data_IF_811925587056
#
_entry.id   IF_811925587056
#
_cell.length_a   1.000
_cell.length_b   1.000
_cell.length_c   1.000
_cell.angle_alpha   90.00
_cell.angle_beta   90.00
_cell.angle_gamma   90.00
#
_symmetry.space_group_name_H-M   'P 1'
#
loop_
_entity.id
_entity.type
_entity.pdbx_description
1 polymer ?
#
# COMPACT_ATOMS: atom_id res chain seq x y z
N UNK A 1 -3.67 -5.59 2.55
CA UNK A 1 -2.51 -6.47 2.53
C UNK A 1 -2.04 -6.44 1.07
N UNK A 2 -0.83 -7.08 0.87
CA UNK A 2 -0.83 -6.91 -0.55
C UNK A 2 0.31 -8.25 -1.10
N UNK A 3 0.35 -8.77 -2.26
CA UNK A 3 0.73 -10.26 -3.02
C UNK A 3 1.39 -10.02 -4.46
N UNK A 4 2.47 -10.91 -4.40
CA UNK A 4 3.33 -10.86 -5.89
C UNK A 4 3.34 -11.55 -6.83
N UNK A 5 3.80 -11.61 -8.10
CA UNK A 5 3.15 -12.92 -8.52
C UNK A 5 4.32 -13.10 -9.55
N UNK A 6 4.88 -13.80 -10.06
CA UNK A 6 6.47 -14.63 -10.64
C UNK A 6 6.20 -15.27 -11.70
N UNK A 7 6.87 -15.62 -12.59
CA UNK A 7 7.18 -16.66 -13.50
C UNK A 7 8.31 -17.36 -13.35
N UNK A 8 8.78 -18.55 -13.32
CA UNK A 8 10.13 -19.16 -12.78
C UNK A 8 11.17 -19.59 -14.03
N UNK A 9 12.28 -19.08 -13.46
CA UNK A 9 13.63 -19.11 -14.03
C UNK A 9 14.34 -19.40 -12.79
N UNK A 10 15.67 -19.93 -13.04
CA UNK A 10 16.90 -20.69 -12.01
C UNK A 10 17.72 -20.84 -12.59
N UNK A 11 18.52 -19.97 -11.34
CA UNK A 11 20.32 -19.81 -11.96
C UNK A 11 21.14 -20.19 -10.51
N UNK A 12 21.94 -19.96 -10.40
CA UNK A 12 23.22 -20.58 -9.43
C UNK A 12 24.18 -19.56 -9.32
N UNK A 13 24.65 -19.70 -7.61
CA UNK A 13 26.09 -19.00 -6.86
C UNK A 13 26.10 -18.24 -7.06
N UNK A 14 27.29 -17.35 -5.98
CA UNK A 14 27.61 -18.11 -4.59
C UNK A 14 27.64 -16.68 -3.50
N UNK A 15 27.87 -17.55 -2.40
CA UNK A 15 28.27 -16.38 -1.02
C UNK A 15 28.92 -15.13 -0.81
N UNK A 16 28.73 -14.33 0.21
CA UNK A 16 29.08 -14.67 1.67
C UNK A 16 28.54 -13.69 2.33
N UNK A 17 27.45 -13.22 3.07
CA UNK A 17 26.87 -12.53 4.50
C UNK A 17 25.88 -13.57 5.08
N UNK A 18 26.19 -13.62 6.04
CA UNK A 18 24.60 -14.68 6.89
C UNK A 18 23.90 -13.72 7.91
N UNK A 19 22.92 -13.22 6.86
CA UNK A 19 21.95 -12.76 6.83
C UNK A 19 20.58 -13.71 6.76
N UNK A 20 20.15 -14.25 7.97
CA UNK A 20 19.40 -15.62 7.87
C UNK A 20 17.90 -14.99 6.92
N UNK A 21 18.11 -15.22 5.33
CA UNK A 21 17.28 -14.93 4.23
C UNK A 21 15.88 -16.21 4.36
N UNK A 22 14.48 -15.83 5.45
CA UNK A 22 13.63 -16.70 5.87
C UNK A 22 12.51 -16.33 4.94
N UNK A 23 12.48 -17.25 3.84
CA UNK A 23 11.40 -17.78 2.73
C UNK A 23 10.53 -16.40 2.83
N UNK A 24 9.79 -16.22 1.53
CA UNK A 24 8.60 -15.62 1.69
C UNK A 24 7.42 -16.32 1.40
N UNK A 25 6.65 -16.40 2.20
CA UNK A 25 5.59 -17.61 2.18
C UNK A 25 4.91 -17.36 0.44
N UNK A 26 4.40 -18.69 0.43
CA UNK A 26 4.03 -18.76 -1.48
C UNK A 26 2.74 -19.22 -1.16
N UNK A 27 1.16 -19.01 -1.61
CA UNK A 27 0.27 -19.22 -1.51
C UNK A 27 0.09 -20.08 -2.95
N UNK A 28 -0.08 -20.98 -3.20
CA UNK A 28 -0.68 -21.47 -4.54
C UNK A 28 -2.16 -21.34 -4.70
N UNK A 29 -2.80 -20.42 -5.46
CA UNK A 29 -3.88 -20.13 -6.08
C UNK A 29 -4.51 -20.88 -6.79
N UNK A 30 -4.35 -22.08 -7.03
CA UNK A 30 -4.86 -23.30 -7.72
C UNK A 30 -5.63 -23.57 -6.93
N UNK A 31 -5.39 -23.95 -5.44
CA UNK A 31 -5.63 -24.76 -4.64
C UNK A 31 -6.82 -24.20 -3.87
N UNK A 32 -6.82 -22.80 -4.40
CA UNK A 32 -8.03 -22.05 -3.67
C UNK A 32 -9.50 -22.28 -4.24
N UNK A 33 -9.46 -22.09 -5.64
CA UNK A 33 -10.32 -23.07 -6.56
C UNK A 33 -10.03 -24.23 -7.36
N UNK A 34 -9.71 -25.33 -6.02
CA UNK A 34 -9.66 -26.71 -6.54
C UNK A 34 -11.30 -27.35 -5.75
N UNK A 35 -11.70 -27.98 -6.22
CA UNK A 35 -12.49 -29.32 -5.78
C UNK A 35 -12.33 -30.34 -5.18
N UNK A 36 -11.38 -30.33 -4.74
CA UNK A 36 -11.32 -31.21 -3.85
C UNK A 36 -11.14 -29.99 -2.12
N UNK A 37 -12.02 -30.76 -1.31
CA UNK A 37 -12.20 -29.44 -0.10
C UNK A 37 -11.18 -29.51 0.64
N UNK A 38 -10.23 -30.20 1.21
CA UNK A 38 -9.06 -30.81 1.77
C UNK A 38 -8.22 -29.71 1.16
N UNK A 39 -8.14 -29.73 -0.12
CA UNK A 39 -7.19 -28.97 -0.65
C UNK A 39 -7.34 -27.52 -0.51
N UNK A 40 -8.65 -27.46 -0.36
CA UNK A 40 -8.84 -25.49 -0.13
C UNK A 40 -8.94 -25.57 1.34
N UNK A 41 -9.35 -26.01 2.25
CA UNK A 41 -9.60 -26.22 3.40
C UNK A 41 -8.05 -25.86 3.89
N UNK A 42 -6.84 -26.30 3.37
CA UNK A 42 -5.79 -26.32 3.56
C UNK A 42 -5.06 -25.11 3.31
N UNK A 43 -5.38 -24.71 1.99
CA UNK A 43 -4.62 -23.28 1.50
C UNK A 43 -5.62 -22.46 2.03
N UNK A 44 -6.61 -22.02 2.46
CA UNK A 44 -7.41 -21.32 3.03
C UNK A 44 -7.09 -21.73 4.99
N UNK A 45 -6.21 -22.04 5.73
CA UNK A 45 -5.58 -22.62 6.78
C UNK A 45 -4.49 -21.15 6.36
N UNK A 46 -3.25 -22.01 5.44
CA UNK A 46 -2.42 -20.73 5.14
C UNK A 46 -2.59 -20.03 4.83
N UNK A 47 -3.49 -19.71 4.11
CA UNK A 47 -3.68 -18.44 3.76
C UNK A 47 -4.16 -17.35 5.28
N UNK A 48 -5.10 -18.26 6.04
CA UNK A 48 -5.36 -17.32 7.25
C UNK A 48 -4.06 -16.73 8.09
N UNK A 49 -2.75 -18.24 8.33
CA UNK A 49 -1.56 -17.89 8.84
C UNK A 49 -0.68 -16.62 7.90
N UNK A 50 -1.11 -16.83 6.77
CA UNK A 50 -0.32 -16.17 5.68
C UNK A 50 -0.64 -14.22 5.98
N UNK A 51 -1.69 -14.21 6.20
CA UNK A 51 -2.69 -12.70 6.56
C UNK A 51 -2.00 -12.49 8.00
N UNK A 52 -2.08 -13.32 8.93
CA UNK A 52 -2.57 -12.92 10.29
C UNK A 52 -0.30 -12.92 10.49
N UNK A 53 0.14 -13.95 10.59
CA UNK A 53 2.11 -13.79 10.39
C UNK A 53 2.71 -12.55 9.13
N UNK A 54 1.77 -12.57 8.23
CA UNK A 54 2.78 -11.89 6.78
C UNK A 54 2.14 -10.98 6.61
N UNK A 55 0.60 -10.90 5.87
CA UNK A 55 -0.21 -9.69 5.35
C UNK A 55 0.35 -9.31 4.12
N UNK A 56 1.39 -10.39 2.98
CA UNK A 56 2.08 -10.27 2.62
C UNK A 56 2.86 -11.74 1.75
N UNK A 57 2.42 -11.88 0.78
CA UNK A 57 3.24 -13.60 -0.16
C UNK A 57 3.25 -13.61 -1.33
N UNK A 58 3.83 -13.90 -2.06
CA UNK A 58 4.18 -14.41 -3.11
C UNK A 58 3.04 -15.05 -3.41
N UNK A 59 1.95 -15.07 -4.86
CA UNK A 59 1.11 -15.82 -5.21
C UNK A 59 1.57 -16.39 -6.45
N UNK A 60 1.38 -17.91 -6.45
CA UNK A 60 1.83 -18.50 -7.79
C UNK A 60 0.13 -19.08 -8.47
N UNK A 61 0.42 -19.85 -9.39
CA UNK A 61 -0.57 -20.44 -9.87
C UNK A 61 -1.64 -19.80 -10.44
N UNK A 62 -1.94 -18.32 -10.36
CA UNK A 62 -2.69 -17.62 -10.47
C UNK A 62 -3.56 -17.44 -11.72
N UNK A 63 -3.06 -18.02 -12.82
CA UNK A 63 -4.09 -18.11 -14.00
C UNK A 63 -4.17 -17.04 -15.12
N UNK A 64 -3.26 -15.80 -14.32
CA UNK A 64 -3.02 -14.54 -14.98
C UNK A 64 -1.83 -14.98 -16.39
N UNK A 65 -2.12 -15.07 -17.62
CA UNK A 65 -1.26 -15.47 -18.31
C UNK A 65 0.74 -14.49 -17.79
N UNK A 66 1.62 -14.93 -18.28
CA UNK A 66 3.03 -14.71 -18.20
C UNK A 66 3.00 -13.44 -19.47
N UNK A 67 2.34 -13.49 -20.32
CA UNK A 67 2.46 -13.07 -21.50
C UNK A 67 1.76 -11.59 -22.21
N UNK A 68 0.47 -12.07 -20.50
CA UNK A 68 -0.15 -10.51 -20.37
C UNK A 68 0.81 -10.07 -19.66
N UNK A 69 1.03 -10.19 -18.20
CA UNK A 69 2.07 -9.37 -17.34
C UNK A 69 3.13 -9.10 -18.03
N UNK A 70 3.95 -9.66 -19.22
CA UNK A 70 5.08 -8.65 -19.56
C UNK A 70 4.35 -7.76 -20.61
N UNK A 71 3.20 -8.26 -21.45
CA UNK A 71 2.80 -6.95 -22.48
C UNK A 71 2.27 -5.61 -21.38
N UNK A 72 1.93 -6.12 -20.14
CA UNK A 72 1.12 -4.28 -19.65
C UNK A 72 2.97 -3.90 -19.12
N UNK A 73 4.08 -4.63 -18.34
CA UNK A 73 5.15 -4.57 -18.06
C UNK A 73 5.60 -3.45 -19.13
N UNK A 74 6.12 -4.02 -20.30
CA UNK A 74 6.37 -3.22 -21.58
C UNK A 74 5.99 -1.85 -22.14
N UNK A 75 3.92 -2.31 -21.83
CA UNK A 75 3.41 -0.87 -22.24
C UNK A 75 3.81 0.14 -21.32
N UNK A 76 4.00 -0.31 -19.96
CA UNK A 76 4.08 0.78 -19.25
C UNK A 76 5.45 1.43 -19.52
N UNK A 77 6.35 0.68 -19.61
CA UNK A 77 7.53 0.96 -20.14
C UNK A 77 7.97 1.77 -21.64
N UNK A 78 7.21 1.78 -22.16
CA UNK A 78 6.80 2.25 -23.46
C UNK A 78 6.47 3.78 -23.08
N UNK A 79 5.05 3.81 -22.21
CA UNK A 79 4.74 4.78 -21.75
C UNK A 79 5.44 5.73 -20.97
N UNK A 80 6.78 4.96 -20.20
CA UNK A 80 7.22 6.03 -19.52
C UNK A 80 8.26 6.55 -20.86
N UNK A 81 8.76 6.04 -21.82
CA UNK A 81 9.72 6.44 -22.77
C UNK A 81 8.85 7.55 -24.22
N UNK A 82 8.00 7.81 -23.51
CA UNK A 82 7.15 8.76 -24.47
C UNK A 82 7.62 10.26 -24.50
N UNK A 83 7.58 11.14 -25.63
CA UNK A 83 7.76 12.33 -24.75
C UNK A 83 7.32 13.42 -24.15
N UNK A 84 8.04 14.09 -22.87
CA UNK A 84 7.68 14.88 -22.13
C UNK A 84 6.32 15.38 -22.25
N UNK A 85 5.97 16.33 -23.20
CA UNK A 85 4.87 17.02 -23.53
C UNK A 85 3.84 16.24 -23.44
N UNK A 86 3.70 14.60 -24.33
CA UNK A 86 2.75 13.58 -23.95
C UNK A 86 2.29 13.11 -23.09
N UNK A 87 3.09 12.91 -22.27
CA UNK A 87 2.70 12.26 -20.43
C UNK A 87 1.95 13.17 -19.34
N UNK A 88 2.81 14.55 -19.83
CA UNK A 88 2.61 15.99 -18.82
C UNK A 88 0.71 16.30 -19.71
N UNK A 89 0.46 15.21 -20.31
CA UNK A 89 -1.06 15.76 -20.82
C UNK A 89 -1.87 14.94 -19.20
N UNK A 90 -1.18 13.99 -18.78
CA UNK A 90 -1.90 13.61 -17.74
C UNK A 90 -1.35 14.39 -16.31
N UNK A 91 -0.58 15.32 -16.16
CA UNK A 91 0.47 16.04 -15.14
C UNK A 91 -1.07 16.81 -14.28
N UNK A 92 -2.12 15.98 -13.83
CA UNK A 92 -2.76 17.41 -13.50
C UNK A 92 -2.89 17.34 -12.16
N UNK A 93 -3.54 18.33 -11.30
CA UNK A 93 -3.71 18.83 -9.99
C UNK A 93 -4.68 18.16 -9.39
N UNK A 94 -5.95 18.19 -10.02
CA UNK A 94 -6.99 17.89 -9.91
C UNK A 94 -7.12 16.18 -8.90
N UNK A 95 -7.39 16.03 -8.20
CA UNK A 95 -7.26 14.97 -7.10
C UNK A 95 -8.10 13.82 -7.82
N UNK A 96 -9.29 14.17 -8.57
CA UNK A 96 -10.28 12.86 -8.99
C UNK A 96 -10.12 13.25 -10.17
N UNK A 97 -8.60 13.63 -10.85
CA UNK A 97 -8.81 13.06 -12.58
C UNK A 97 -8.20 11.49 -12.55
N UNK A 98 -9.02 10.66 -13.48
CA UNK A 98 -9.10 9.30 -13.52
C UNK A 98 -7.46 9.10 -14.12
N UNK A 99 -7.06 9.32 -14.58
CA UNK A 99 -5.78 9.25 -15.43
C UNK A 99 -4.94 10.32 -14.49
N UNK A 100 -3.61 10.12 -14.09
CA UNK A 100 -2.43 10.97 -13.69
C UNK A 100 -1.21 10.50 -13.75
N UNK A 101 -0.22 11.50 -14.61
CA UNK A 101 1.06 11.04 -14.64
C UNK A 101 1.79 12.57 -13.56
N UNK A 102 2.93 12.08 -13.04
CA UNK A 102 3.61 12.44 -11.97
C UNK A 102 5.05 11.72 -11.97
N UNK A 103 6.16 13.26 -11.94
CA UNK A 103 7.45 12.58 -11.54
C UNK A 103 8.38 12.75 -10.44
N UNK A 104 9.25 12.76 -9.68
CA UNK A 104 9.83 13.04 -8.42
C UNK A 104 9.37 14.24 -7.90
N UNK A 105 8.91 15.01 -8.81
CA UNK A 105 8.76 16.66 -8.88
C UNK A 105 7.21 17.27 -8.55
N UNK A 106 6.56 16.76 -7.63
CA UNK A 106 5.35 17.48 -7.10
C UNK A 106 5.08 18.00 -5.58
N UNK A 107 5.46 19.19 -5.00
CA UNK A 107 4.50 19.64 -4.29
C UNK A 107 4.91 19.02 -2.81
N UNK A 108 5.61 19.87 -2.10
CA UNK A 108 5.20 19.97 -0.20
C UNK A 108 4.92 19.38 0.56
N UNK A 109 5.40 17.98 0.65
CA UNK A 109 5.85 17.49 2.30
C UNK A 109 7.20 17.61 2.38
N UNK A 110 8.01 18.37 2.63
CA UNK A 110 9.15 18.27 3.26
C UNK A 110 10.67 18.06 1.87
N UNK A 111 10.95 18.50 1.91
CA UNK A 111 12.22 18.79 1.06
C UNK A 111 13.14 17.93 0.46
N UNK A 112 12.44 16.48 0.16
CA UNK A 112 12.90 15.23 -0.34
C UNK A 112 12.74 14.61 -1.87
N UNK A 113 12.99 15.11 -2.92
CA UNK A 113 12.60 14.36 -3.94
C UNK A 113 12.49 12.84 -4.12
N UNK A 114 11.47 11.95 -4.47
CA UNK A 114 11.48 10.55 -5.03
C UNK A 114 11.96 10.13 -6.45
N UNK A 115 12.83 9.41 -5.96
CA UNK A 115 13.87 8.66 -7.19
C UNK A 115 12.49 7.92 -8.18
N UNK A 116 11.45 8.71 -8.81
CA UNK A 116 10.25 7.34 -9.25
C UNK A 116 9.83 8.85 -10.16
N UNK A 117 9.09 8.88 -11.65
CA UNK A 117 8.34 8.16 -12.26
C UNK A 117 7.29 7.61 -11.96
N UNK A 118 5.96 7.74 -11.86
CA UNK A 118 4.57 6.93 -11.61
C UNK A 118 3.34 7.57 -12.80
N UNK A 119 2.66 6.61 -13.28
CA UNK A 119 1.01 6.58 -14.04
C UNK A 119 0.26 5.99 -13.52
N UNK A 120 -0.60 6.24 -12.48
CA UNK A 120 -2.10 6.02 -11.79
C UNK A 120 -3.24 6.46 -12.47
N UNK A 121 -3.74 5.49 -12.57
CA UNK A 121 -5.33 5.16 -13.24
C UNK A 121 -6.36 3.97 -12.56
N UNK A 122 -7.49 5.03 -12.61
CA UNK A 122 -8.78 4.20 -12.39
C UNK A 122 -9.38 3.38 -13.48
N UNK A 123 -9.80 2.09 -13.00
CA UNK A 123 -9.93 0.99 -13.43
C UNK A 123 -10.89 0.32 -13.79
N UNK A 124 -11.46 0.96 -12.16
CA UNK A 124 -13.32 0.28 -11.80
C UNK A 124 -13.79 1.42 -10.84
N UNK A 125 -14.65 1.76 -10.85
CA UNK A 125 -16.06 1.03 -11.76
C UNK A 125 -15.68 1.32 -13.38
N UNK A 126 -15.06 2.57 -13.34
CA UNK A 126 -14.74 2.54 -14.99
C UNK A 126 -13.50 2.50 -15.61
N UNK A 127 -13.48 1.78 -16.59
CA UNK A 127 -12.32 2.05 -17.10
C UNK A 127 -11.96 2.90 -17.75
N UNK A 128 -10.87 3.86 -17.22
CA UNK A 128 -10.03 5.00 -17.95
C UNK A 128 -8.48 4.53 -18.58
N UNK A 129 -7.71 5.00 -19.39
CA UNK A 129 -6.44 4.58 -19.46
C UNK A 129 -5.92 5.39 -20.86
N UNK A 130 -4.36 5.63 -20.63
CA UNK A 130 -3.76 6.53 -21.58
C UNK A 130 -4.32 6.02 -23.06
N UNK A 131 -4.25 6.37 -24.44
CA UNK A 131 -4.65 5.81 -25.42
C UNK A 131 -2.97 5.16 -26.04
N UNK A 132 -2.32 5.65 -25.47
CA UNK A 132 -0.42 5.71 -25.64
C UNK A 132 0.16 5.24 -25.12
N UNK A 133 1.05 4.35 -25.50
CA UNK A 133 1.24 3.70 -26.80
C UNK A 133 0.24 2.79 -27.25
N UNK A 134 0.42 2.59 -28.60
CA UNK A 134 -0.84 2.19 -29.38
C UNK A 134 -0.90 0.27 -28.51
N UNK A 135 -2.30 0.06 -28.98
CA UNK A 135 -2.31 -1.58 -27.55
C UNK A 135 -2.21 -1.47 -26.02
N UNK A 136 -1.94 -0.15 -25.34
CA UNK A 136 -1.46 -0.42 -24.20
C UNK A 136 -3.08 -0.25 -23.09
N UNK A 137 -3.96 0.06 -23.24
CA UNK A 137 -5.14 0.49 -23.07
C UNK A 137 -6.26 -0.89 -22.78
N UNK A 138 -6.05 -1.69 -24.19
CA UNK A 138 -6.65 -2.72 -24.21
C UNK A 138 -5.88 -3.94 -23.58
N UNK A 139 -4.67 -3.81 -23.44
CA UNK A 139 -3.78 -4.68 -23.00
C UNK A 139 -3.57 -4.85 -21.30
N UNK A 140 -3.84 -3.36 -20.91
CA UNK A 140 -4.40 -2.80 -19.29
C UNK A 140 -4.87 -3.64 -18.66
N UNK A 141 -6.26 -3.28 -19.50
CA UNK A 141 -8.02 -3.56 -19.31
C UNK A 141 -7.83 -4.99 -19.01
N UNK A 142 -7.68 -6.00 -19.71
CA UNK A 142 -7.26 -7.30 -19.61
C UNK A 142 -6.73 -7.67 -18.27
N UNK A 143 -5.80 -7.10 -18.18
CA UNK A 143 -4.71 -7.44 -16.85
C UNK A 143 -5.47 -7.05 -15.73
N UNK A 144 -6.39 -5.46 -15.64
CA UNK A 144 -6.69 -5.07 -14.45
C UNK A 144 -8.24 -5.91 -14.34
N UNK A 145 -8.92 -6.78 -15.37
CA UNK A 145 -9.98 -7.86 -15.08
C UNK A 145 -9.63 -8.83 -14.41
N UNK A 146 -8.75 -9.38 -15.34
CA UNK A 146 -7.71 -11.07 -14.55
C UNK A 146 -7.60 -10.47 -12.79
N UNK A 147 -6.68 -9.23 -12.68
CA UNK A 147 -6.56 -9.48 -11.50
C UNK A 147 -7.53 -8.91 -10.55
N UNK A 148 -8.46 -8.03 -11.00
CA UNK A 148 -9.82 -8.47 -10.35
C UNK A 148 -10.31 -9.92 -9.83
N UNK A 149 -10.94 -10.65 -10.58
CA UNK A 149 -11.04 -12.09 -10.42
C UNK A 149 -10.02 -12.50 -9.66
N UNK A 150 -8.43 -12.67 -9.29
CA UNK A 150 -8.08 -13.20 -8.72
C UNK A 150 -8.04 -12.24 -7.04
N UNK A 151 -8.33 -11.25 -6.98
CA UNK A 151 -8.36 -10.17 -5.89
C UNK A 151 -9.66 -11.15 -5.35
N UNK A 152 -11.03 -11.18 -6.08
CA UNK A 152 -12.24 -11.23 -5.28
C UNK A 152 -12.11 -13.16 -4.76
N UNK A 153 -11.74 -13.87 -5.59
CA UNK A 153 -11.29 -15.24 -5.19
C UNK A 153 -10.42 -15.32 -3.73
N UNK A 154 -9.23 -14.57 -4.08
CA UNK A 154 -8.45 -14.39 -2.38
C UNK A 154 -9.20 -13.51 -1.42
N UNK A 155 -10.22 -12.48 -1.64
CA UNK A 155 -11.11 -11.84 -0.30
C UNK A 155 -12.48 -12.91 -0.25
N UNK A 156 -12.74 -14.11 -0.92
CA UNK A 156 -13.51 -15.11 -0.51
C UNK A 156 -12.95 -15.80 0.47
N UNK A 157 -11.36 -16.64 -0.03
CA UNK A 157 -10.77 -17.45 1.07
C UNK A 157 -10.53 -16.63 2.12
N UNK A 158 -9.85 -15.37 2.27
CA UNK A 158 -9.70 -14.39 3.36
C UNK A 158 -11.56 -14.69 4.48
N UNK A 159 -12.14 -14.38 3.83
CA UNK A 159 -13.44 -14.14 4.46
C UNK A 159 -13.58 -15.81 5.14
N UNK A 160 -13.65 -16.78 4.87
CA UNK A 160 -13.58 -18.03 4.98
C UNK A 160 -12.46 -18.43 5.97
N UNK A 161 -11.38 -17.79 5.95
CA UNK A 161 -10.04 -18.15 6.93
C UNK A 161 -10.25 -17.20 8.40
N UNK A 162 -11.35 -16.17 8.06
CA UNK A 162 -11.68 -15.54 9.57
C UNK A 162 -13.34 -16.03 9.59
N UNK A 163 -13.73 -17.12 8.95
CA UNK A 163 -14.69 -17.75 9.64
C UNK A 163 -16.34 -17.21 9.24
N UNK A 164 -15.76 -16.35 8.81
CA UNK A 164 -16.82 -15.89 7.70
C UNK A 164 -17.84 -16.54 6.79
N UNK A 165 -19.08 -15.78 6.37
CA UNK A 165 -19.45 -16.55 5.24
C UNK A 165 -18.51 -16.22 3.55
N UNK A 166 -18.52 -16.83 2.63
CA UNK A 166 -17.50 -16.95 1.64
C UNK A 166 -17.50 -15.10 0.99
N UNK A 167 -18.66 -14.71 0.99
CA UNK A 167 -19.27 -13.61 -0.19
C UNK A 167 -19.08 -12.64 1.18
N UNK A 168 -18.47 -12.46 2.32
CA UNK A 168 -18.83 -11.43 3.35
C UNK A 168 -18.25 -10.04 3.11
N UNK A 169 -16.98 -10.00 2.83
CA UNK A 169 -16.02 -9.14 3.08
C UNK A 169 -16.45 -8.44 1.17
N UNK A 170 -16.61 -9.12 0.42
CA UNK A 170 -17.16 -8.79 -1.16
C UNK A 170 -18.47 -7.95 -0.60
N UNK A 171 -19.86 -7.92 -0.09
CA UNK A 171 -20.96 -7.70 0.03
C UNK A 171 -20.16 -6.44 0.99
N UNK A 172 -20.45 -6.58 2.49
CA UNK A 172 -19.46 -5.62 3.04
C UNK A 172 -19.01 -4.31 2.65
N UNK A 173 -18.24 -4.42 1.58
CA UNK A 173 -17.18 -3.66 0.84
C UNK A 173 -17.82 -3.05 -0.04
N UNK A 174 -18.64 -3.09 -0.96
CA UNK A 174 -19.45 -3.13 -2.19
C UNK A 174 -18.10 -3.37 -3.08
N UNK A 175 -17.72 -4.58 -4.00
CA UNK A 175 -16.77 -4.57 -4.44
C UNK A 175 -17.41 -4.48 -5.70
N UNK A 176 -18.22 -5.05 -5.65
CA UNK A 176 -19.12 -4.43 -7.37
C UNK A 176 -18.44 -3.38 -7.64
N UNK A 177 -19.30 -2.27 -7.05
CA UNK A 177 -19.32 -0.30 -6.92
C UNK A 177 -17.68 0.38 -6.93
N UNK A 178 -16.45 -1.01 -6.38
CA UNK A 178 -15.69 -1.09 -5.62
C UNK A 178 -14.45 -0.19 -6.19
N UNK A 179 -13.35 0.75 -5.84
CA UNK A 179 -12.45 0.81 -6.68
C UNK A 179 -10.82 -0.25 -7.51
N UNK A 180 -10.69 0.49 -7.80
CA UNK A 180 -9.32 -0.35 -8.89
C UNK A 180 -8.55 0.31 -9.70
N UNK A 181 -7.59 0.96 -8.58
CA UNK A 181 -6.56 1.33 -8.81
C UNK A 181 -5.00 0.81 -9.65
N UNK A 182 -4.69 1.09 -10.94
CA UNK A 182 -3.48 0.51 -11.26
C UNK A 182 -2.47 1.68 -11.03
N UNK A 183 -1.28 1.13 -10.81
CA UNK A 183 -0.36 2.05 -10.48
C UNK A 183 1.14 1.64 -11.28
N UNK A 184 1.25 2.14 -12.65
CA UNK A 184 2.82 1.97 -12.92
C UNK A 184 3.60 2.92 -11.65
N UNK A 185 4.91 2.50 -11.39
CA UNK A 185 5.82 2.84 -11.39
C UNK A 185 7.19 2.99 -11.56
N UNK A 186 8.11 3.64 -12.43
CA UNK A 186 9.24 3.72 -13.37
C UNK A 186 10.17 4.20 -11.88
N UNK A 187 11.34 3.42 -11.60
CA UNK A 187 12.67 4.16 -10.94
C UNK A 187 13.87 4.02 -12.09
N UNK A 188 14.27 5.21 -12.42
CA UNK A 188 15.69 5.53 -13.09
C UNK A 188 16.88 4.77 -12.29
N UNK A 189 17.76 4.38 -13.15
CA UNK A 189 18.88 4.22 -12.67
C UNK A 189 19.45 5.44 -11.84
N UNK A 190 20.31 5.39 -10.17
CA UNK A 190 20.13 6.17 -9.28
C UNK A 190 21.49 6.23 -9.37
N UNK A 191 22.25 7.17 -9.57
CA UNK A 191 24.15 7.23 -9.12
C UNK A 191 24.37 6.94 -8.08
N UNK A 192 23.49 7.30 -6.82
CA UNK A 192 23.89 7.49 -5.60
C UNK A 192 22.60 6.62 -4.72
N UNK A 193 22.31 5.46 -4.74
CA UNK A 193 20.93 5.16 -4.67
C UNK A 193 21.07 4.75 -3.25
N UNK A 194 21.76 5.24 -2.23
CA UNK A 194 22.07 4.96 -0.88
C UNK A 194 21.85 6.64 -0.55
N UNK A 195 21.37 7.52 -1.22
CA UNK A 195 20.95 9.03 -0.78
C UNK A 195 19.46 9.40 -1.35
N UNK A 196 19.12 8.51 -1.90
CA UNK A 196 17.70 8.22 -2.74
C UNK A 196 16.75 7.57 -2.38
N UNK A 197 15.45 7.61 -2.38
CA UNK A 197 14.70 6.46 -1.99
C UNK A 197 13.17 7.04 -3.26
N UNK A 198 12.92 5.22 -3.50
CA UNK A 198 11.59 5.90 -5.18
C UNK A 198 10.44 5.72 -4.30
N UNK A 199 10.04 4.94 -3.44
CA UNK A 199 8.85 4.97 -2.89
C UNK A 199 9.29 5.07 -1.27
N UNK A 200 8.67 5.79 0.24
CA UNK A 200 9.02 5.51 1.20
C UNK A 200 8.37 4.77 1.97
N UNK A 201 8.70 4.52 3.46
CA UNK A 201 8.13 3.43 3.82
C UNK A 201 6.44 3.81 4.49
N UNK A 202 5.94 3.16 4.00
CA UNK A 202 4.26 3.17 3.74
C UNK A 202 3.93 1.93 3.89
N UNK A 203 1.90 2.07 4.54
CA UNK A 203 1.33 1.13 4.41
C UNK A 203 0.23 1.38 3.24
N UNK A 204 0.10 0.24 2.65
CA UNK A 204 -1.40 0.15 1.16
C UNK A 204 -2.48 0.73 2.03
N UNK A 205 -3.21 2.05 1.25
CA UNK A 205 -4.55 2.49 1.72
C UNK A 205 -5.45 1.69 0.75
N UNK A 206 -5.71 0.06 0.84
CA UNK A 206 -6.85 -0.54 0.25
C UNK A 206 -6.85 -2.06 0.82
N UNK A 207 -7.65 -2.86 0.19
CA UNK A 207 -7.79 -4.27 0.70
C UNK A 207 -6.94 -5.05 0.66
N UNK A 208 -6.44 -4.94 -1.01
CA UNK A 208 -5.96 -5.84 -1.12
C UNK A 208 -4.87 -5.14 -2.17
N UNK A 209 -3.64 -5.79 -2.39
CA UNK A 209 -2.44 -4.82 -3.66
C UNK A 209 -2.42 -6.19 -4.21
N UNK A 210 -2.07 -6.23 -5.73
CA UNK A 210 -1.66 -6.81 -6.65
C UNK A 210 -0.22 -6.48 -7.19
N UNK A 211 0.67 -7.14 -7.08
CA UNK A 211 2.14 -6.57 -7.46
C UNK A 211 2.94 -7.21 -8.38
N UNK A 212 3.08 -6.44 -9.40
CA UNK A 212 4.60 -7.17 -10.49
C UNK A 212 5.89 -6.17 -10.33
N UNK A 213 6.62 -6.90 -10.87
CA UNK A 213 7.61 -6.02 -11.30
C UNK A 213 8.60 -6.76 -12.64
N UNK A 214 9.69 -6.01 -13.10
CA UNK A 214 10.44 -6.08 -14.10
C UNK A 214 11.63 -7.40 -13.53
N UNK A 215 11.66 -8.20 -12.95
CA UNK A 215 12.77 -8.29 -12.18
C UNK A 215 13.76 -8.04 -11.61
N UNK A 216 13.73 -6.59 -11.81
CA UNK A 216 14.19 -6.26 -10.66
C UNK A 216 14.17 -5.36 -9.47
N UNK A 217 14.24 -6.39 -8.59
CA UNK A 217 14.11 -6.31 -7.06
C UNK A 217 14.21 -4.96 -6.67
N UNK A 218 13.50 -4.32 -5.62
CA UNK A 218 13.62 -2.72 -5.01
C UNK A 218 12.28 -2.51 -3.97
N UNK A 219 11.46 -3.44 -3.97
CA UNK A 219 10.50 -3.79 -2.80
C UNK A 219 11.08 -3.95 -1.75
N UNK A 220 10.98 -3.60 -0.78
CA UNK A 220 11.82 -3.65 0.77
C UNK A 220 10.38 -3.75 2.12
N UNK A 221 10.43 -4.40 3.16
CA UNK A 221 9.16 -4.91 3.48
C UNK A 221 9.57 -5.11 5.14
N UNK A 222 8.85 -4.13 5.90
CA UNK A 222 9.76 -3.47 7.62
C UNK A 222 9.03 -4.91 8.54
N UNK A 223 9.30 -5.93 9.23
CA UNK A 223 8.69 -6.76 10.49
C UNK A 223 9.78 -7.02 11.76
N UNK A 224 9.27 -7.00 12.84
CA UNK A 224 10.12 -6.76 13.87
C UNK A 224 11.18 -6.03 14.19
N UNK A 225 10.83 -4.86 13.46
CA UNK A 225 11.94 -3.91 13.48
C UNK A 225 13.00 -3.47 12.48
N UNK A 226 12.86 -4.72 11.76
CA UNK A 226 14.08 -4.54 10.74
C UNK A 226 13.85 -4.96 9.26
N UNK A 227 13.95 -4.81 8.21
CA UNK A 227 13.72 -4.41 6.60
C UNK A 227 14.43 -5.40 5.78
N UNK A 228 13.48 -6.59 4.92
CA UNK A 228 14.14 -7.15 4.41
C UNK A 228 13.59 -7.01 2.52
N UNK A 229 14.72 -7.22 1.99
CA UNK A 229 14.53 -7.48 0.46
C UNK A 229 13.20 -8.59 -0.06
N UNK A 230 12.14 -8.09 -0.82
CA UNK A 230 11.63 -8.89 -1.68
C UNK A 230 12.34 -9.16 -2.78
N UNK A 231 13.57 -10.16 -2.70
CA UNK A 231 14.27 -10.88 -3.67
C UNK A 231 13.91 -12.25 -3.17
N UNK A 232 12.65 -13.04 -3.63
CA UNK A 232 12.23 -14.38 -3.75
C UNK A 232 11.90 -14.96 -2.02
N UNK A 233 12.15 -14.54 -0.82
CA UNK A 233 12.51 -14.93 0.08
C UNK A 233 12.32 -13.83 1.36
N UNK A 234 11.58 -13.64 1.54
CA UNK A 234 10.43 -13.16 2.72
C UNK A 234 11.24 -11.87 3.30
N UNK A 235 10.16 -11.61 4.53
CA UNK A 235 9.37 -12.05 5.23
C UNK A 235 8.14 -11.13 5.90
N UNK A 236 7.34 -10.81 6.37
CA UNK A 236 5.92 -10.57 7.57
C UNK A 236 5.14 -9.73 7.57
N UNK A 237 4.42 -9.62 8.52
CA UNK A 237 2.93 -8.64 8.54
C UNK A 237 2.36 -7.43 8.24
N UNK A 238 1.27 -7.15 7.89
CA UNK A 238 0.51 -6.26 6.85
C UNK A 238 1.19 -4.65 6.82
N UNK A 239 1.95 -4.51 5.36
CA UNK A 239 3.72 -4.50 5.76
C UNK A 239 3.49 -2.67 5.65
N UNK A 240 4.45 -2.23 6.34
CA UNK A 240 5.17 -0.81 6.35
C UNK A 240 6.06 -1.11 5.15
N UNK A 241 5.95 -0.80 4.06
CA UNK A 241 7.04 -1.60 2.86
C UNK A 241 7.44 -0.80 2.31
N UNK A 242 8.60 -0.12 1.31
CA UNK A 242 9.63 0.88 0.81
C UNK A 242 9.35 0.60 -0.47
N UNK A 243 10.17 1.48 -1.40
CA UNK A 243 10.78 0.62 -2.69
C UNK A 243 12.27 1.25 -2.57
N UNK A 244 13.16 0.76 -2.70
CA UNK A 244 14.67 1.30 -2.90
C UNK A 244 15.08 1.08 -4.52
N UNK A 245 16.10 2.08 -4.83
CA UNK A 245 16.42 2.20 -6.30
C UNK A 245 17.77 2.10 -6.65
N UNK A 246 18.36 1.70 -7.18
CA UNK A 246 20.05 0.91 -7.41
C UNK A 246 20.05 1.71 -8.83
N UNK A 247 21.95 1.67 -9.05
CA UNK A 247 22.76 1.98 -9.64
C UNK A 247 22.80 1.36 -10.71
N UNK A 248 22.34 -0.39 -10.97
CA UNK A 248 22.43 -1.12 -12.53
C UNK A 248 21.17 -0.70 -13.38
N UNK A 249 20.23 -0.64 -13.48
CA UNK A 249 18.79 -1.11 -13.81
C UNK A 249 17.60 -0.47 -13.37
N UNK A 250 17.18 0.23 -14.26
CA UNK A 250 15.65 1.00 -14.42
C UNK A 250 14.42 -0.15 -13.83
N UNK A 251 14.37 0.11 -12.44
CA UNK A 251 12.86 -0.71 -12.21
C UNK A 251 11.42 -0.44 -12.89
N UNK A 252 10.87 -1.22 -13.30
CA UNK A 252 9.30 -1.11 -12.99
C UNK A 252 8.87 -2.23 -12.48
N UNK A 253 7.60 -1.42 -11.36
CA UNK A 253 6.66 -2.38 -11.13
C UNK A 253 5.09 -1.49 -10.85
N UNK A 254 4.21 -2.72 -11.42
CA UNK A 254 2.64 -1.79 -11.31
C UNK A 254 2.03 -2.72 -9.99
N UNK A 255 1.58 -1.93 -9.47
CA UNK A 255 0.64 -1.84 -8.30
C UNK A 255 -0.94 -2.19 -8.68
N UNK A 256 -1.72 -2.72 -8.60
CA UNK A 256 -2.97 -3.08 -8.67
C UNK A 256 -3.69 -2.88 -7.60
N UNK A 257 -4.27 -1.62 -6.67
CA UNK A 257 -4.83 -1.70 -5.43
C UNK A 257 -6.43 -1.85 -5.85
N UNK A 258 -6.86 -3.05 -4.91
CA UNK A 258 -8.56 -3.04 -5.43
C UNK A 258 -8.70 -2.71 -3.94
N UNK A 259 -9.71 -1.77 -3.53
CA UNK A 259 -10.72 -1.36 -2.49
C UNK A 259 -12.05 -1.21 -2.66
N UNK A 260 -12.78 -1.12 -1.24
CA UNK A 260 -14.35 -0.68 -1.07
C UNK A 260 -15.15 0.23 -1.83
N UNK A 261 -16.47 0.38 -2.55
CA UNK A 261 -16.94 1.56 -3.00
C UNK A 261 -16.61 2.49 -2.12
N UNK A 262 -16.30 3.60 -2.70
CA UNK A 262 -15.66 5.22 -2.33
C UNK A 262 -16.71 5.68 -1.34
N UNK A 263 -18.12 5.12 -1.39
CA UNK A 263 -19.23 5.97 -0.26
C UNK A 263 -19.64 4.39 0.41
N UNK A 264 -19.04 3.77 0.68
CA UNK A 264 -19.44 2.23 1.43
C UNK A 264 -18.84 2.75 3.02
N UNK A 265 -19.41 2.95 4.15
CA UNK A 265 -19.20 2.96 5.42
C UNK A 265 -18.30 1.53 5.80
N UNK A 266 -17.17 1.39 5.85
CA UNK A 266 -16.49 0.40 6.08
C UNK A 266 -16.15 -0.10 7.97
N UNK A 267 -16.68 -1.18 8.51
CA UNK A 267 -16.33 -0.94 10.08
C UNK A 267 -16.05 -2.61 10.40
N UNK A 268 -15.56 -2.75 11.57
CA UNK A 268 -15.11 -4.50 11.51
C UNK A 268 -16.89 -5.56 11.87
N UNK A 269 -16.27 -6.76 11.31
CA UNK A 269 -17.69 -7.41 11.03
C UNK A 269 -17.73 -7.52 12.20
N UNK A 270 -19.45 -7.70 12.62
CA UNK A 270 -19.96 -7.78 14.42
C UNK A 270 -19.44 -9.48 14.89
N UNK A 271 -19.15 -10.43 13.87
CA UNK A 271 -18.55 -11.70 13.67
C UNK A 271 -17.48 -11.64 14.28
N UNK A 272 -16.85 -10.89 14.84
CA UNK A 272 -14.96 -10.99 15.35
C UNK A 272 -15.11 -9.25 16.27
N UNK A 273 -16.14 -9.22 16.99
CA UNK A 273 -16.09 -8.48 17.98
C UNK A 273 -16.18 -8.88 19.29
N UNK A 274 -15.07 -9.22 19.94
CA UNK A 274 -14.62 -9.62 21.59
C UNK A 274 -15.51 -9.37 22.49
N UNK A 275 -15.66 -7.90 22.40
CA UNK A 275 -17.01 -7.30 23.39
C UNK A 275 -17.12 -6.02 22.92
N UNK A 276 -18.40 -5.27 23.42
CA UNK A 276 -19.06 -4.05 23.10
C UNK A 276 -18.21 -3.25 24.20
N UNK A 277 -17.67 -3.31 25.27
CA UNK A 277 -16.66 -2.34 25.90
C UNK A 277 -15.30 -2.15 25.61
N UNK A 278 -14.71 -2.54 24.30
CA UNK A 278 -14.04 -2.22 23.52
C UNK A 278 -13.95 -1.86 21.70
N UNK A 279 -15.33 -1.54 21.78
CA UNK A 279 -16.06 -0.89 20.95
C UNK A 279 -15.34 0.64 20.35
N UNK A 280 -14.59 0.88 19.70
CA UNK A 280 -14.28 2.13 19.27
C UNK A 280 -14.72 1.82 17.77
N UNK A 281 -15.87 2.31 17.19
CA UNK A 281 -16.28 2.10 15.80
C UNK A 281 -15.50 2.99 15.10
N UNK A 282 -14.19 2.44 14.19
CA UNK A 282 -13.49 3.07 13.42
C UNK A 282 -14.55 2.73 11.98
N UNK A 283 -15.14 3.55 11.67
CA UNK A 283 -16.53 4.26 10.73
C UNK A 283 -15.03 5.12 9.66
N UNK A 284 -14.36 4.11 8.67
CA UNK A 284 -13.94 4.02 7.76
C UNK A 284 -14.55 4.87 6.25
N UNK A 285 -14.27 6.07 5.99
CA UNK A 285 -15.16 6.74 4.89
C UNK A 285 -13.92 6.31 3.66
N UNK A 286 -14.14 5.49 2.59
CA UNK A 286 -12.94 5.20 1.95
C UNK A 286 -12.71 5.81 0.79
N UNK A 287 -13.37 6.99 0.30
CA UNK A 287 -13.26 8.36 -0.42
C UNK A 287 -12.18 9.23 0.39
N UNK A 288 -12.25 9.22 1.34
CA UNK A 288 -11.47 10.00 2.49
C UNK A 288 -10.16 9.63 2.61
N UNK A 289 -9.88 8.24 2.49
CA UNK A 289 -8.24 7.63 2.92
C UNK A 289 -7.57 7.49 1.76
N UNK A 290 -8.45 7.72 0.86
CA UNK A 290 -8.33 7.95 -0.55
C UNK A 290 -7.42 9.52 -0.92
N UNK A 291 -8.47 10.08 -0.53
CA UNK A 291 -8.12 11.33 -1.02
C UNK A 291 -6.46 11.67 -0.18
N UNK A 292 -6.63 11.32 1.28
CA UNK A 292 -5.68 11.17 2.25
C UNK A 292 -4.42 10.61 0.84
N UNK A 293 -4.29 8.97 0.49
CA UNK A 293 -3.30 8.23 -0.38
C UNK A 293 -2.72 8.98 -1.77
N UNK A 294 -3.97 10.00 -2.29
CA UNK A 294 -3.53 10.89 -3.37
C UNK A 294 -3.23 12.47 -3.06
N UNK A 295 -3.09 12.80 -2.18
CA UNK A 295 -2.59 14.15 -1.25
C UNK A 295 -1.60 13.90 -0.84
N UNK A 296 -0.89 12.83 -0.12
CA UNK A 296 -0.03 11.90 0.32
C UNK A 296 1.25 11.66 -0.66
N UNK A 297 2.05 12.02 -0.69
CA UNK A 297 3.18 10.68 -1.45
C UNK A 297 3.99 9.74 -0.08
N UNK A 298 3.43 10.36 1.54
CA UNK A 298 4.14 9.44 2.56
C UNK A 298 2.70 10.02 3.68
N UNK A 299 2.96 8.63 4.26
CA UNK A 299 2.54 9.23 5.82
C UNK A 299 3.02 8.49 6.53
N UNK A 300 4.25 8.55 7.31
CA UNK A 300 4.93 7.96 8.51
C UNK A 300 4.05 7.90 9.50
N UNK A 301 3.27 6.70 9.67
CA UNK A 301 2.67 6.40 10.88
C UNK A 301 3.71 6.17 11.99
N UNK A 302 3.62 7.20 12.96
CA UNK A 302 3.65 6.55 14.37
C UNK A 302 3.17 5.50 15.06
N UNK A 303 4.03 4.87 15.85
CA UNK A 303 3.46 3.60 16.43
C UNK A 303 2.34 3.14 16.98
N UNK A 304 1.83 4.29 17.40
CA UNK A 304 1.16 4.49 18.62
C UNK A 304 -0.56 4.39 17.80
N UNK A 305 -1.18 5.03 16.61
CA UNK A 305 -2.32 4.88 16.24
C UNK A 305 -3.01 3.43 16.05
N UNK A 306 -3.72 2.93 17.24
CA UNK A 306 -4.48 1.59 17.11
C UNK A 306 -5.73 1.27 15.85
N UNK A 307 -5.45 2.16 15.16
CA UNK A 307 -7.15 2.23 14.48
C UNK A 307 -6.71 1.40 13.30
N UNK A 308 -5.90 0.98 13.12
CA UNK A 308 -5.72 -0.10 11.64
C UNK A 308 -5.19 -1.13 11.91
N UNK A 309 -4.35 -1.47 13.41
CA UNK A 309 -4.66 -2.59 13.94
C UNK A 309 -5.54 -3.17 13.96
N UNK A 310 -6.83 -2.63 14.35
CA UNK A 310 -7.75 -3.21 14.74
C UNK A 310 -9.38 -3.32 13.58
N UNK A 311 -8.52 -3.55 12.29
CA UNK A 311 -9.27 -3.85 10.92
C UNK A 311 -8.95 -4.87 10.88
N UNK A 312 -8.21 -6.08 11.22
CA UNK A 312 -8.05 -7.63 10.94
C UNK A 312 -7.67 -8.39 11.71
N UNK A 313 -7.41 -8.11 12.82
CA UNK A 313 -6.60 -8.62 14.45
C UNK A 313 -7.26 -8.10 15.44
N UNK A 314 -7.98 -8.96 15.87
CA UNK A 314 -7.87 -8.56 17.63
C UNK A 314 -6.96 -9.32 17.74
N UNK A 315 -6.41 -8.91 18.84
CA UNK A 315 -5.52 -9.92 19.85
C UNK A 315 -5.07 -9.47 20.71
N UNK A 316 -6.06 -9.85 22.03
CA UNK A 316 -5.84 -9.99 23.30
C UNK A 316 -4.47 -8.98 23.96
N UNK A 317 -5.01 -8.08 24.89
CA UNK A 317 -4.26 -7.56 25.76
C UNK A 317 -3.46 -8.72 26.83
N UNK A 318 -2.25 -8.72 27.30
CA UNK A 318 -1.96 -9.34 28.57
C UNK A 318 -2.20 -8.79 29.78
N UNK A 319 -2.65 -8.86 30.68
CA UNK A 319 -3.37 -7.97 32.27
C UNK A 319 -2.14 -7.72 32.40
N UNK A 320 -2.03 -6.79 32.86
CA UNK A 320 -2.18 -6.06 35.02
C UNK A 320 -3.62 -5.94 35.31
N UNK A 321 -3.74 -6.07 36.49
CA UNK A 321 -4.61 -5.69 37.54
C UNK A 321 -4.47 -3.74 37.50
N UNK A 322 -5.10 -2.95 37.19
CA UNK A 322 -6.26 -2.24 38.80
C UNK A 322 -6.99 -1.35 38.74
N UNK A 323 -7.95 -1.30 39.32
CA UNK A 323 -8.72 0.20 39.79
C UNK A 323 -9.48 0.83 38.89
N UNK A 324 -10.92 0.57 39.35
CA UNK A 324 -11.87 1.45 38.53
C UNK A 324 -12.20 2.96 38.44
N UNK A 325 -12.47 3.98 37.73
CA UNK A 325 -13.17 5.14 38.09
C UNK A 325 -14.30 4.95 36.72
N UNK A 326 -15.07 5.79 37.13
CA UNK A 326 -16.61 5.35 36.53
C UNK A 326 -15.99 7.04 35.88
N UNK A 327 -16.72 7.54 34.46
CA UNK A 327 -17.38 8.61 33.85
C UNK A 327 -18.35 8.62 32.99
N UNK A 328 -19.39 9.41 32.99
CA UNK A 328 -20.31 9.38 32.72
C UNK A 328 -20.27 10.16 31.23
N UNK A 329 -21.48 10.02 30.22
CA UNK A 329 -21.59 9.88 28.81
C UNK A 329 -21.53 11.69 28.24
N UNK A 330 -20.78 11.68 28.37
CA UNK A 330 -20.17 13.09 27.00
C UNK A 330 -19.47 12.41 26.35
N UNK A 331 -20.29 12.61 25.45
CA UNK A 331 -20.17 13.02 23.97
C UNK A 331 -18.65 13.53 23.15
N UNK A 332 -17.45 13.23 22.73
CA UNK A 332 -16.12 13.75 22.39
C UNK A 332 -17.05 13.81 21.09
N UNK A 333 -17.16 15.12 20.01
CA UNK A 333 -16.95 15.35 18.81
C UNK A 333 -15.41 15.61 18.56
N UNK A 334 -13.98 14.83 18.07
CA UNK A 334 -13.10 15.56 17.64
C UNK A 334 -12.82 16.64 16.80
N UNK A 335 -13.73 17.48 16.19
CA UNK A 335 -13.61 18.11 15.02
C UNK A 335 -14.13 19.28 15.71
N UNK A 336 -15.23 19.64 16.64
CA UNK A 336 -15.05 21.20 16.36
C UNK A 336 -13.81 21.53 16.90
N UNK A 337 -13.86 23.32 16.25
CA UNK A 337 -12.58 24.05 16.82
C UNK A 337 -12.36 24.80 18.16
N UNK A 338 -11.44 24.17 18.93
CA UNK A 338 -10.74 24.58 20.35
C UNK A 338 -10.49 26.26 20.11
N UNK A 339 -10.68 27.19 20.84
CA UNK A 339 -10.87 28.14 21.25
C UNK A 339 -9.39 28.94 21.20
N UNK A 340 -9.00 29.52 20.64
CA UNK A 340 -7.58 30.32 20.55
C UNK A 340 -7.29 30.97 21.72
N UNK A 341 -5.94 30.51 22.13
CA UNK A 341 -5.67 31.37 23.43
C UNK A 341 -4.96 32.74 22.72
N UNK A 342 -4.89 33.97 23.63
CA UNK A 342 -4.74 35.37 23.50
C UNK A 342 -2.66 35.31 23.94
N UNK A 343 -2.64 35.74 22.54
CA UNK A 343 -1.23 36.06 22.39
C UNK A 343 -0.01 36.54 23.39
N UNK A 344 1.08 35.77 24.28
CA UNK A 344 1.97 36.09 25.35
C UNK A 344 3.02 37.08 24.47
N UNK A 345 3.14 38.57 25.88
CA UNK A 345 3.76 39.19 25.03
C UNK A 345 5.43 38.93 25.32
N UNK A 346 6.31 38.71 24.31
CA UNK A 346 7.73 38.64 24.42
C UNK A 346 8.82 39.59 25.17
N UNK A 347 8.82 39.11 27.07
CA UNK A 347 10.01 39.91 27.19
C UNK A 347 11.24 39.24 26.99
N UNK A 348 12.12 40.03 26.05
CA UNK A 348 13.68 39.52 25.99
C UNK A 348 14.42 40.48 26.79
N UNK A 349 15.21 39.55 27.82
CA UNK A 349 16.41 39.98 28.54
C UNK A 349 17.33 39.50 28.00
N UNK A 350 17.86 40.82 27.86
CA UNK A 350 19.60 40.77 26.80
C UNK A 350 20.82 40.99 27.69
N UNK A 351 21.90 40.27 27.19
CA UNK A 351 23.03 39.79 28.14
C UNK A 351 23.81 41.07 27.22
N UNK A 352 24.96 41.14 28.09
CA UNK A 352 25.94 42.33 27.66
C UNK A 352 27.09 41.96 27.82
N UNK A 353 27.76 42.84 26.71
CA UNK A 353 29.51 42.36 26.45
C UNK A 353 29.99 42.68 25.00
N UNK A 354 29.94 43.75 24.53
CA UNK A 354 31.09 44.80 24.35
C UNK A 354 32.27 44.59 23.85
N UNK A 355 33.04 45.53 23.46
CA UNK A 355 32.53 46.74 22.58
C UNK A 355 33.47 46.38 20.68
N UNK A 356 33.31 47.27 19.52
CA UNK A 356 32.73 48.65 19.55
C UNK A 356 33.59 49.17 18.03
N UNK A 357 33.77 50.43 17.58
CA UNK A 357 33.97 50.87 16.44
C UNK A 357 33.20 50.97 14.98
N UNK A 358 32.18 51.86 15.12
CA UNK A 358 32.43 53.09 14.27
C UNK A 358 32.78 53.21 12.75
N UNK A 359 31.46 53.19 12.11
CA UNK A 359 31.40 54.20 11.04
C UNK A 359 31.41 55.45 11.39
N UNK A 360 31.16 56.63 10.50
CA UNK A 360 30.98 56.79 8.63
C UNK A 360 32.14 57.92 8.41
N UNK A 361 32.10 58.55 7.06
CA UNK A 361 31.11 59.07 6.05
C UNK A 361 30.24 57.98 5.13
#
# INVERSE_FOLDING_TARGET
MAAATQGLVQTSLETNTQIQMKRSPIIDFSLLTSRDPNQRSKVIQDLNKVCQDWGFFMLVNHGVPESLMKAVLDGSKEFFNLPMEEKMEFAEKDLWKPIKFGTGVDIKVENFFFWRDFLKVFVHPQFHFPNKPKGFSEVSGEYCKRTREVARELLQGISEALGLEENYIEKAMDLESGFQLFAANLYPQCPQPELAMGIPAHTDHGLLTLLIENDIGGLQIQHNGKWFNVLSNGKYKSIRHRAIVNNKATRISLAVVHGPSLDTVVSPAPELVESENTYHPCLMIPRRLLEAMMRSVVFSYSSNDEVIKNLFISSIPDRPQHSQRDWGPDYFDPWLPRPVPPPMEKTYKRCRGYPGHTTPP
#
